data_IF_399168381845
#
_entry.id   IF_399168381845
#
_cell.length_a   1.000
_cell.length_b   1.000
_cell.length_c   1.000
_cell.angle_alpha   90.00
_cell.angle_beta   90.00
_cell.angle_gamma   90.00
#
_symmetry.space_group_name_H-M   'P 1'
#
loop_
_entity.id
_entity.type
_entity.pdbx_description
1 polymer ?
#
# COMPACT_ATOMS: atom_id res chain seq x y z
N UNK A 1 -8.58 -122.74 -25.27
CA UNK A 1 -9.56 -123.85 -25.32
C UNK A 1 -10.77 -123.29 -24.90
N UNK A 2 -11.94 -122.72 -26.46
CA UNK A 2 -11.80 -122.70 -27.61
C UNK A 2 -13.03 -122.09 -27.99
N UNK A 3 -13.04 -121.35 -28.98
CA UNK A 3 -14.29 -121.65 -30.11
C UNK A 3 -15.43 -122.34 -29.93
N UNK A 4 -16.87 -121.43 -30.68
CA UNK A 4 -16.13 -121.09 -31.86
C UNK A 4 -18.16 -120.41 -32.76
N UNK A 5 -18.15 -120.21 -33.29
CA UNK A 5 -18.90 -120.19 -33.99
C UNK A 5 -20.28 -118.86 -34.11
N UNK A 6 -20.01 -117.54 -35.15
CA UNK A 6 -19.87 -117.73 -36.86
C UNK A 6 -21.47 -117.39 -37.40
N UNK A 7 -21.58 -116.58 -37.78
CA UNK A 7 -20.77 -115.79 -38.63
C UNK A 7 -21.90 -114.68 -39.59
N UNK A 8 -21.63 -113.28 -40.00
CA UNK A 8 -22.14 -112.57 -40.78
C UNK A 8 -23.67 -112.54 -41.19
N UNK A 9 -24.26 -111.30 -41.97
CA UNK A 9 -24.20 -110.33 -43.13
C UNK A 9 -24.21 -109.29 -43.13
N UNK A 10 -23.80 -108.14 -43.83
CA UNK A 10 -24.08 -106.90 -44.06
C UNK A 10 -25.26 -107.21 -45.14
N UNK A 11 -25.99 -106.28 -45.04
CA UNK A 11 -26.89 -105.90 -46.70
C UNK A 11 -27.40 -104.55 -46.66
N UNK A 12 -27.12 -103.62 -47.31
CA UNK A 12 -27.16 -102.83 -48.41
C UNK A 12 -28.54 -102.58 -49.20
N UNK A 13 -28.42 -101.56 -49.51
CA UNK A 13 -29.45 -100.60 -50.11
C UNK A 13 -29.97 -100.97 -51.71
N UNK A 14 -30.72 -101.72 -51.84
CA UNK A 14 -31.63 -102.04 -52.81
C UNK A 14 -33.08 -101.44 -52.31
N UNK A 15 -33.73 -100.53 -53.05
CA UNK A 15 -35.54 -100.03 -53.03
C UNK A 15 -35.66 -101.84 -54.72
N UNK A 16 -35.89 -102.62 -53.77
CA UNK A 16 -36.51 -103.46 -54.82
C UNK A 16 -38.02 -103.63 -54.28
N UNK A 17 -39.11 -103.25 -55.16
CA UNK A 17 -40.18 -103.33 -55.20
C UNK A 17 -40.92 -104.85 -55.15
N UNK A 18 -41.62 -105.16 -54.23
CA UNK A 18 -42.38 -106.35 -54.35
C UNK A 18 -43.44 -107.08 -54.54
N UNK A 19 -44.49 -107.52 -55.01
CA UNK A 19 -45.30 -107.81 -55.99
C UNK A 19 -46.72 -107.25 -56.54
N UNK A 20 -47.26 -106.84 -57.57
CA UNK A 20 -48.94 -107.08 -57.40
C UNK A 20 -48.84 -107.29 -58.82
N UNK A 21 -49.29 -109.14 -59.12
CA UNK A 21 -49.79 -109.55 -60.63
C UNK A 21 -49.20 -109.27 -61.97
N UNK A 22 -48.59 -110.14 -62.55
CA UNK A 22 -49.53 -110.50 -64.02
C UNK A 22 -50.28 -111.27 -64.11
N UNK A 23 -51.11 -111.21 -65.20
CA UNK A 23 -50.99 -110.54 -66.31
C UNK A 23 -52.38 -109.61 -66.62
N UNK A 24 -52.44 -108.92 -67.90
CA UNK A 24 -52.21 -109.37 -69.08
C UNK A 24 -51.95 -108.14 -70.27
N UNK A 25 -52.09 -108.54 -71.38
CA UNK A 25 -51.78 -108.03 -72.62
C UNK A 25 -52.82 -106.67 -73.01
N UNK A 26 -52.45 -105.65 -73.81
CA UNK A 26 -52.18 -105.73 -75.16
C UNK A 26 -51.89 -104.40 -75.65
N UNK A 27 -51.02 -104.92 -77.15
CA UNK A 27 -50.81 -103.55 -77.99
C UNK A 27 -50.34 -102.54 -77.57
N UNK A 28 -48.86 -101.98 -78.30
CA UNK A 28 -48.11 -100.39 -78.41
C UNK A 28 -49.33 -99.67 -79.45
N UNK A 29 -49.83 -98.92 -79.31
CA UNK A 29 -50.09 -97.84 -79.94
C UNK A 29 -49.19 -95.96 -79.33
N UNK A 30 -48.66 -95.67 -80.29
CA UNK A 30 -47.95 -94.17 -80.38
C UNK A 30 -48.75 -93.33 -79.81
N UNK A 31 -48.44 -92.75 -78.61
CA UNK A 31 -48.65 -91.53 -77.87
C UNK A 31 -48.21 -89.94 -78.84
N UNK A 32 -49.04 -89.31 -79.06
CA UNK A 32 -49.25 -88.05 -79.61
C UNK A 32 -48.77 -86.79 -78.62
N UNK A 33 -47.55 -85.89 -79.20
CA UNK A 33 -46.73 -84.95 -78.48
C UNK A 33 -47.77 -84.13 -77.33
N UNK A 34 -49.30 -84.27 -77.88
CA UNK A 34 -50.29 -83.28 -76.76
C UNK A 34 -50.19 -83.88 -75.23
N UNK A 35 -50.45 -85.42 -75.85
CA UNK A 35 -50.54 -85.40 -73.85
C UNK A 35 -49.49 -85.34 -73.14
N UNK A 36 -48.29 -85.39 -73.65
CA UNK A 36 -46.83 -85.08 -73.24
C UNK A 36 -46.72 -83.52 -72.64
N UNK A 37 -47.82 -82.95 -73.19
CA UNK A 37 -47.59 -81.52 -72.79
C UNK A 37 -49.09 -81.12 -71.71
N UNK A 38 -49.69 -81.57 -71.56
CA UNK A 38 -50.62 -81.44 -70.53
C UNK A 38 -50.79 -82.29 -69.13
N UNK A 39 -49.74 -83.22 -69.40
CA UNK A 39 -48.96 -83.71 -67.96
C UNK A 39 -48.10 -82.68 -67.28
N UNK A 40 -47.49 -81.97 -68.02
CA UNK A 40 -46.20 -81.44 -67.30
C UNK A 40 -46.81 -79.78 -67.04
N UNK A 41 -48.16 -79.53 -67.79
CA UNK A 41 -49.15 -78.56 -67.11
C UNK A 41 -49.74 -78.99 -65.97
N UNK A 42 -50.19 -80.51 -65.49
CA UNK A 42 -51.19 -81.26 -64.30
C UNK A 42 -49.68 -80.94 -63.29
N UNK A 43 -48.72 -81.26 -63.47
CA UNK A 43 -47.85 -80.82 -62.52
C UNK A 43 -47.44 -79.74 -61.63
N UNK A 44 -47.42 -78.47 -63.13
CA UNK A 44 -47.17 -77.44 -62.28
C UNK A 44 -48.27 -76.70 -62.06
N UNK A 45 -49.53 -77.33 -62.50
CA UNK A 45 -50.56 -77.12 -61.52
C UNK A 45 -50.89 -77.52 -59.80
N UNK A 46 -50.23 -78.15 -59.69
CA UNK A 46 -50.20 -79.37 -58.76
C UNK A 46 -49.48 -78.61 -57.79
N UNK A 47 -48.23 -78.35 -58.26
CA UNK A 47 -47.28 -77.35 -57.49
C UNK A 47 -48.25 -76.05 -57.23
N UNK A 48 -48.51 -75.03 -57.97
CA UNK A 48 -49.11 -73.90 -57.57
C UNK A 48 -50.57 -74.40 -56.82
N UNK A 49 -51.24 -75.54 -56.50
CA UNK A 49 -52.57 -75.54 -55.54
C UNK A 49 -51.45 -75.92 -54.28
N UNK A 50 -50.52 -76.81 -54.35
CA UNK A 50 -50.05 -76.71 -52.79
C UNK A 50 -49.38 -75.62 -52.11
N UNK A 51 -48.58 -75.04 -53.12
CA UNK A 51 -47.92 -73.23 -52.57
C UNK A 51 -49.26 -72.57 -52.22
N UNK A 52 -50.28 -72.56 -52.47
CA UNK A 52 -51.96 -71.72 -52.28
C UNK A 52 -51.99 -72.21 -51.18
N UNK A 53 -52.13 -73.38 -51.39
CA UNK A 53 -52.42 -74.50 -50.12
C UNK A 53 -52.02 -74.09 -48.84
N UNK A 54 -50.53 -74.67 -48.73
CA UNK A 54 -49.66 -73.79 -48.19
C UNK A 54 -49.84 -72.45 -47.03
N UNK A 55 -50.13 -71.56 -48.47
CA UNK A 55 -49.65 -70.16 -48.12
C UNK A 55 -51.32 -69.76 -47.12
N UNK A 56 -51.68 -70.44 -47.30
CA UNK A 56 -53.36 -70.19 -47.12
C UNK A 56 -53.21 -70.71 -45.43
N UNK A 57 -53.13 -71.99 -45.69
CA UNK A 57 -52.72 -72.80 -44.46
C UNK A 57 -51.53 -71.86 -42.97
N UNK A 58 -50.39 -71.30 -43.44
CA UNK A 58 -49.23 -70.30 -42.92
C UNK A 58 -50.60 -69.15 -42.57
N UNK A 59 -51.36 -68.30 -43.55
CA UNK A 59 -52.13 -67.42 -43.36
C UNK A 59 -53.09 -67.39 -42.25
N UNK A 60 -53.80 -68.81 -42.30
CA UNK A 60 -54.91 -68.73 -41.05
C UNK A 60 -54.10 -69.36 -40.03
N UNK A 61 -52.77 -69.29 -39.49
CA UNK A 61 -52.17 -69.42 -38.78
C UNK A 61 -51.33 -68.29 -37.47
N UNK A 62 -51.68 -66.89 -38.52
CA UNK A 62 -51.62 -65.91 -37.96
C UNK A 62 -52.26 -65.33 -37.13
N UNK A 63 -52.30 -65.45 -35.68
CA UNK A 63 -52.73 -65.36 -34.52
C UNK A 63 -51.80 -63.48 -33.99
N UNK A 64 -53.00 -62.58 -35.11
CA UNK A 64 -52.86 -61.27 -34.73
C UNK A 64 -52.99 -60.98 -33.02
N UNK A 65 -51.29 -60.65 -32.66
CA UNK A 65 -51.41 -60.85 -31.06
C UNK A 65 -52.43 -58.89 -30.61
N UNK A 66 -53.73 -58.98 -30.01
CA UNK A 66 -54.09 -58.32 -29.65
C UNK A 66 -52.94 -56.82 -28.45
N UNK A 67 -52.59 -55.69 -29.12
CA UNK A 67 -51.94 -54.98 -28.20
C UNK A 67 -52.55 -53.48 -27.91
N UNK A 68 -54.18 -53.95 -27.73
CA UNK A 68 -55.07 -52.64 -26.93
C UNK A 68 -54.43 -52.74 -25.96
N UNK A 69 -54.04 -53.52 -25.11
CA UNK A 69 -53.77 -53.45 -23.64
C UNK A 69 -52.48 -52.63 -23.63
N UNK A 70 -51.36 -53.08 -23.86
CA UNK A 70 -50.21 -52.44 -24.34
C UNK A 70 -50.35 -50.95 -24.23
N UNK A 71 -51.22 -50.56 -25.40
CA UNK A 71 -51.18 -49.42 -26.15
C UNK A 71 -51.91 -48.70 -25.38
N UNK A 72 -52.51 -49.04 -24.71
CA UNK A 72 -53.03 -48.45 -23.58
C UNK A 72 -52.55 -48.21 -22.19
N UNK A 73 -51.76 -49.09 -21.63
CA UNK A 73 -51.13 -48.90 -20.75
C UNK A 73 -49.71 -48.08 -20.80
N UNK A 74 -49.14 -47.81 -22.36
CA UNK A 74 -48.74 -46.61 -23.03
C UNK A 74 -48.73 -44.96 -22.99
N UNK A 75 -50.01 -45.48 -23.24
CA UNK A 75 -51.24 -43.90 -23.31
C UNK A 75 -51.33 -43.63 -21.63
N UNK A 76 -51.49 -44.08 -20.59
CA UNK A 76 -51.49 -43.91 -19.30
C UNK A 76 -50.21 -43.62 -18.61
N UNK A 77 -49.17 -44.17 -18.96
CA UNK A 77 -48.03 -43.76 -19.07
C UNK A 77 -47.58 -42.39 -19.37
N UNK A 78 -47.60 -42.52 -20.48
CA UNK A 78 -47.62 -40.52 -21.16
C UNK A 78 -48.77 -39.86 -20.62
N UNK A 79 -49.56 -39.71 -19.85
CA UNK A 79 -50.10 -39.50 -19.46
C UNK A 79 -49.81 -38.80 -18.10
N UNK A 80 -49.14 -39.88 -17.47
CA UNK A 80 -48.76 -39.89 -16.18
C UNK A 80 -47.19 -39.13 -16.27
N UNK A 81 -46.04 -38.94 -16.87
CA UNK A 81 -45.51 -38.10 -17.26
C UNK A 81 -45.59 -36.97 -17.90
N UNK A 82 -46.52 -37.01 -18.91
CA UNK A 82 -47.36 -35.41 -19.07
C UNK A 82 -47.56 -34.55 -17.81
N UNK A 83 -48.36 -34.87 -16.73
CA UNK A 83 -48.78 -34.86 -15.45
C UNK A 83 -47.69 -34.47 -14.58
N UNK A 84 -46.58 -35.44 -14.45
CA UNK A 84 -45.36 -35.14 -13.51
C UNK A 84 -44.29 -33.89 -14.46
N UNK A 85 -44.19 -33.57 -15.94
CA UNK A 85 -43.89 -32.54 -16.47
C UNK A 85 -44.34 -31.60 -15.96
N UNK A 86 -45.98 -31.36 -16.02
CA UNK A 86 -46.22 -29.90 -15.76
C UNK A 86 -46.47 -29.71 -14.58
N UNK A 87 -46.43 -30.79 -13.22
CA UNK A 87 -46.09 -30.42 -11.96
C UNK A 87 -44.57 -29.95 -11.90
N UNK A 88 -43.89 -30.24 -12.36
CA UNK A 88 -42.12 -29.73 -12.79
C UNK A 88 -41.86 -28.49 -13.08
N UNK A 89 -42.42 -28.05 -14.16
CA UNK A 89 -42.67 -26.63 -14.86
C UNK A 89 -43.39 -25.90 -13.62
N UNK A 90 -44.71 -26.35 -13.11
CA UNK A 90 -45.02 -25.35 -12.22
C UNK A 90 -44.38 -25.31 -11.07
N UNK A 91 -43.15 -26.13 -10.81
CA UNK A 91 -42.64 -26.08 -9.18
C UNK A 91 -41.35 -24.65 -9.69
N UNK A 92 -41.70 -23.40 -8.27
CA UNK A 92 -41.20 -22.61 -8.41
C UNK A 92 -39.64 -22.90 -8.87
N UNK A 93 -38.98 -23.79 -8.82
CA UNK A 93 -37.49 -23.89 -9.09
C UNK A 93 -36.82 -23.49 -10.26
N UNK A 94 -38.11 -23.49 -11.36
CA UNK A 94 -37.97 -23.53 -12.83
C UNK A 94 -38.21 -22.44 -13.14
N UNK A 95 -38.54 -21.20 -12.42
CA UNK A 95 -38.19 -19.53 -12.12
C UNK A 95 -37.63 -18.66 -11.78
N UNK A 96 -36.69 -19.73 -10.95
CA UNK A 96 -35.69 -19.43 -10.63
C UNK A 96 -34.59 -19.73 -10.78
N UNK A 97 -34.28 -19.07 -12.07
CA UNK A 97 -32.77 -19.37 -12.42
C UNK A 97 -31.45 -18.95 -12.01
N UNK A 98 -30.11 -19.94 -12.16
CA UNK A 98 -29.37 -19.35 -11.33
C UNK A 98 -28.27 -17.61 -12.03
N UNK A 99 -29.28 -17.46 -13.44
CA UNK A 99 -29.08 -15.85 -13.62
C UNK A 99 -29.88 -15.03 -13.08
N UNK A 100 -30.95 -15.31 -13.09
CA UNK A 100 -31.80 -14.34 -12.18
C UNK A 100 -31.57 -14.56 -10.62
N UNK A 101 -31.06 -15.09 -10.34
CA UNK A 101 -30.57 -14.81 -8.58
C UNK A 101 -29.22 -14.52 -8.63
N UNK A 102 -28.30 -14.52 -9.47
CA UNK A 102 -27.06 -13.94 -9.62
C UNK A 102 -27.54 -12.00 -10.17
N UNK A 103 -28.30 -12.15 -10.80
CA UNK A 103 -29.06 -10.32 -11.49
C UNK A 103 -29.24 -9.55 -9.59
N UNK A 104 -30.16 -10.62 -9.26
CA UNK A 104 -31.32 -9.67 -7.80
C UNK A 104 -29.29 -9.86 -6.95
N UNK A 105 -28.91 -10.29 -6.95
CA UNK A 105 -27.41 -10.20 -5.90
C UNK A 105 -27.02 -9.00 -6.58
N UNK A 106 -26.67 -9.44 -7.75
CA UNK A 106 -25.65 -8.07 -8.19
C UNK A 106 -26.59 -6.79 -8.00
N UNK A 107 -27.80 -6.33 -8.25
CA UNK A 107 -28.79 -5.37 -7.81
C UNK A 107 -28.80 -4.91 -6.94
N UNK A 108 -28.63 -6.08 -5.30
CA UNK A 108 -28.75 -5.85 -4.08
C UNK A 108 -27.17 -5.20 -3.70
N UNK A 109 -25.90 -6.16 -4.40
CA UNK A 109 -24.70 -5.58 -3.94
C UNK A 109 -24.48 -4.23 -4.59
N UNK A 110 -25.31 -3.57 -5.41
CA UNK A 110 -24.68 -2.23 -6.15
C UNK A 110 -24.99 -1.15 -5.33
N UNK A 111 -25.98 -1.06 -4.54
CA UNK A 111 -26.75 -0.07 -3.09
C UNK A 111 -25.25 -0.08 -2.41
N UNK A 112 -25.14 -1.43 -1.77
CA UNK A 112 -23.91 -1.94 -0.47
C UNK A 112 -22.60 -1.08 -1.07
N UNK A 113 -22.16 -1.47 -2.31
CA UNK A 113 -20.67 -1.09 -2.97
C UNK A 113 -21.31 0.65 -2.75
N UNK A 114 -22.16 0.99 -3.80
CA UNK A 114 -22.30 3.00 -3.26
C UNK A 114 -22.30 3.38 -1.83
N UNK A 115 -22.85 2.85 -0.72
CA UNK A 115 -22.92 2.78 0.29
C UNK A 115 -21.18 2.96 1.04
N UNK A 116 -20.73 1.46 0.58
CA UNK A 116 -18.98 1.18 1.15
C UNK A 116 -18.23 2.41 0.21
N UNK A 117 -18.44 3.03 -1.03
CA UNK A 117 -17.59 3.52 -2.10
C UNK A 117 -17.60 4.80 -1.03
N UNK A 118 -18.76 5.37 -1.08
CA UNK A 118 -19.05 7.13 -0.56
C UNK A 118 -18.56 7.03 0.94
N UNK A 119 -18.03 6.03 2.01
CA UNK A 119 -17.80 5.68 2.81
C UNK A 119 -16.37 6.03 3.47
N UNK A 120 -15.93 4.93 2.27
CA UNK A 120 -14.32 4.74 1.94
C UNK A 120 -14.36 6.36 1.36
N UNK A 121 -14.61 7.00 0.69
CA UNK A 121 -14.32 8.36 0.40
C UNK A 121 -13.90 9.33 1.46
N UNK A 122 -15.33 9.32 2.08
CA UNK A 122 -15.28 10.11 3.21
C UNK A 122 -14.25 9.98 4.04
N UNK A 123 -14.23 8.80 4.64
CA UNK A 123 -13.28 8.20 5.41
C UNK A 123 -11.55 8.78 4.78
N UNK A 124 -11.23 8.30 3.56
CA UNK A 124 -10.15 9.00 2.84
C UNK A 124 -9.76 10.85 2.91
N UNK A 125 -10.64 11.38 2.46
CA UNK A 125 -10.60 12.56 2.83
C UNK A 125 -10.34 12.86 4.07
N UNK A 126 -11.34 12.71 4.95
CA UNK A 126 -10.96 13.47 6.65
C UNK A 126 -9.48 12.57 6.75
N UNK A 127 -8.92 11.48 6.52
CA UNK A 127 -7.99 11.17 6.77
C UNK A 127 -6.64 12.30 5.79
N UNK A 128 -6.66 12.40 4.74
CA UNK A 128 -6.00 13.54 3.89
C UNK A 128 -5.90 14.57 4.44
N UNK A 129 -7.37 15.04 4.92
CA UNK A 129 -7.33 16.61 5.86
C UNK A 129 -6.75 16.19 7.04
N UNK A 130 -7.12 15.26 7.86
CA UNK A 130 -6.05 15.60 9.47
C UNK A 130 -4.48 15.29 9.06
N UNK A 131 -4.19 14.45 8.53
CA UNK A 131 -2.87 14.62 7.65
C UNK A 131 -2.54 15.91 7.03
N UNK A 132 -3.12 16.61 6.53
CA UNK A 132 -2.57 17.40 6.09
C UNK A 132 -2.73 18.84 7.30
N UNK A 133 -3.59 18.64 8.22
CA UNK A 133 -3.43 19.53 9.36
C UNK A 133 -2.41 19.58 10.41
N UNK A 134 -1.84 18.08 10.67
CA UNK A 134 -0.83 17.72 11.24
C UNK A 134 0.39 18.10 11.26
N UNK A 135 0.36 17.92 9.36
CA UNK A 135 1.74 18.56 8.53
C UNK A 135 1.71 20.24 8.75
N UNK A 136 0.48 20.99 8.78
CA UNK A 136 0.49 22.59 8.90
C UNK A 136 0.84 23.01 10.55
N UNK A 137 0.60 22.06 11.19
CA UNK A 137 0.68 22.05 12.80
C UNK A 137 2.63 21.94 12.47
N UNK A 138 3.21 20.80 12.55
CA UNK A 138 4.26 20.55 12.68
C UNK A 138 5.29 21.51 11.67
N UNK A 139 4.72 21.30 10.61
CA UNK A 139 5.32 23.18 10.05
C UNK A 139 5.55 23.87 10.64
N UNK A 140 4.50 24.97 11.17
CA UNK A 140 4.24 26.06 12.05
C UNK A 140 5.13 25.89 13.28
N UNK A 141 4.96 24.82 14.12
CA UNK A 141 6.16 24.51 15.34
C UNK A 141 7.34 24.55 15.04
N UNK A 142 7.83 23.57 13.70
CA UNK A 142 9.13 23.99 13.61
C UNK A 142 9.83 25.45 13.20
N UNK A 143 8.88 26.15 12.40
CA UNK A 143 9.19 27.58 12.47
C UNK A 143 9.04 28.63 12.93
N UNK A 144 8.28 28.10 14.19
CA UNK A 144 8.62 28.97 15.80
C UNK A 144 9.57 28.87 16.68
N UNK A 145 10.04 27.71 16.22
CA UNK A 145 11.38 26.94 17.28
C UNK A 145 12.59 27.54 16.19
N UNK A 146 12.82 27.53 15.17
CA UNK A 146 14.11 28.02 14.32
C UNK A 146 13.34 29.40 14.46
N UNK A 147 12.62 30.49 14.23
CA UNK A 147 12.61 31.99 14.80
C UNK A 147 13.12 32.27 16.16
N UNK A 148 12.44 31.31 16.94
CA UNK A 148 12.96 31.59 18.67
C UNK A 148 14.43 31.66 18.35
N UNK A 149 14.79 30.80 18.37
CA UNK A 149 16.78 30.42 18.09
C UNK A 149 17.19 31.33 17.53
N UNK A 150 16.62 31.72 16.38
CA UNK A 150 17.16 32.97 14.95
C UNK A 150 17.42 34.04 16.15
N UNK A 151 16.03 34.84 16.79
CA UNK A 151 15.80 35.62 18.01
C UNK A 151 16.59 35.53 19.30
N UNK A 152 16.69 34.80 19.27
CA UNK A 152 17.59 34.60 20.67
C UNK A 152 19.32 34.87 20.34
N UNK A 153 19.57 34.18 19.23
CA UNK A 153 20.76 34.71 18.50
C UNK A 153 21.12 35.91 18.41
N UNK A 154 20.01 36.85 17.58
CA UNK A 154 20.05 38.03 17.31
C UNK A 154 20.24 39.43 18.84
N UNK A 155 19.45 38.44 19.84
CA UNK A 155 19.05 39.23 20.94
C UNK A 155 20.42 39.09 21.86
N UNK A 156 21.35 37.85 22.07
CA UNK A 156 22.62 37.73 22.66
C UNK A 156 23.41 38.29 21.81
N UNK A 157 23.91 38.24 20.77
CA UNK A 157 24.65 39.45 19.45
C UNK A 157 24.58 40.76 19.87
N UNK A 158 22.90 41.28 20.16
CA UNK A 158 23.16 42.69 20.22
C UNK A 158 23.44 43.27 21.41
N UNK A 159 23.01 42.24 22.86
CA UNK A 159 23.61 42.10 23.85
C UNK A 159 24.84 42.29 24.26
N UNK A 160 25.17 41.42 23.49
CA UNK A 160 27.48 41.46 23.60
C UNK A 160 27.63 42.70 23.07
N UNK A 161 27.39 42.78 21.61
CA UNK A 161 27.51 44.00 21.24
C UNK A 161 27.21 45.27 21.74
N UNK A 162 26.36 45.58 22.58
CA UNK A 162 26.02 46.95 23.69
C UNK A 162 26.97 46.87 24.53
N UNK A 163 26.83 45.59 25.62
CA UNK A 163 27.93 45.38 26.22
C UNK A 163 29.55 46.00 26.31
N UNK A 164 29.58 45.25 24.59
CA UNK A 164 31.48 45.75 24.50
C UNK A 164 31.04 47.11 23.70
N UNK A 165 30.32 47.76 23.51
CA UNK A 165 29.95 49.26 23.02
C UNK A 165 30.63 50.07 24.46
N UNK A 166 29.18 50.28 25.25
CA UNK A 166 28.95 50.35 26.64
C UNK A 166 30.94 50.50 27.11
N UNK A 167 31.54 49.59 27.12
CA UNK A 167 32.55 49.39 27.70
C UNK A 167 34.06 50.02 27.12
N UNK A 168 33.48 50.57 25.93
CA UNK A 168 35.00 51.04 25.34
C UNK A 168 34.51 52.94 25.35
N UNK A 169 33.29 53.10 25.15
CA UNK A 169 32.54 54.40 24.42
C UNK A 169 32.75 55.26 25.47
N UNK A 170 33.18 55.01 26.91
CA UNK A 170 33.20 56.12 27.95
C UNK A 170 34.36 56.43 28.04
N UNK A 171 35.49 55.64 27.67
CA UNK A 171 36.91 56.01 27.80
C UNK A 171 37.27 56.65 26.36
N UNK A 172 36.51 56.93 25.58
CA UNK A 172 37.40 57.42 24.43
C UNK A 172 36.86 58.69 24.01
N UNK A 173 35.35 58.85 24.60
CA UNK A 173 34.15 59.89 24.41
C UNK A 173 34.90 60.91 25.84
N UNK A 174 35.60 60.36 27.46
CA UNK A 174 36.22 61.05 27.97
C UNK A 174 37.30 61.83 27.62
N UNK A 175 37.88 61.06 26.40
CA UNK A 175 39.38 61.78 26.07
C UNK A 175 39.34 63.06 25.20
N UNK A 176 38.01 62.78 24.19
CA UNK A 176 37.55 63.39 22.98
C UNK A 176 36.83 65.03 24.11
N UNK A 177 36.37 64.63 25.22
CA UNK A 177 35.78 66.52 25.05
C UNK A 177 36.63 67.29 25.79
N UNK A 178 36.27 68.56 25.59
CA UNK A 178 36.78 69.79 26.32
C UNK A 178 38.07 69.87 27.49
N UNK A 179 39.45 70.18 27.49
CA UNK A 179 39.80 70.03 28.82
C UNK A 179 39.11 70.83 29.91
N UNK A 180 38.54 71.84 29.74
CA UNK A 180 37.33 72.51 30.89
C UNK A 180 36.97 71.92 31.40
N UNK A 181 36.55 70.00 31.15
CA UNK A 181 35.42 69.36 31.99
C UNK A 181 35.87 68.93 32.76
N UNK A 182 37.23 68.24 32.69
CA UNK A 182 38.09 67.56 33.59
C UNK A 182 37.58 65.93 33.80
N UNK A 183 36.92 65.51 32.60
CA UNK A 183 36.28 64.26 32.91
C UNK A 183 37.63 63.30 32.86
N UNK A 184 38.45 63.07 32.48
CA UNK A 184 39.41 62.08 33.06
C UNK A 184 40.24 61.93 34.54
N UNK A 185 39.97 62.80 34.64
CA UNK A 185 40.62 63.39 35.95
C UNK A 185 39.76 62.45 36.72
N UNK A 186 38.25 63.52 36.98
CA UNK A 186 37.19 63.05 37.98
C UNK A 186 36.83 61.61 37.34
N UNK A 187 37.17 60.84 36.70
CA UNK A 187 37.00 59.39 36.29
C UNK A 187 37.78 59.02 37.31
N UNK A 188 39.11 59.11 37.31
CA UNK A 188 40.77 58.60 37.89
C UNK A 188 40.45 58.55 38.79
N UNK A 189 40.00 59.76 39.18
CA UNK A 189 39.64 60.10 41.08
C UNK A 189 38.95 59.07 41.29
N UNK A 190 37.69 58.95 41.27
CA UNK A 190 36.32 57.68 41.19
C UNK A 190 36.78 56.38 41.23
N UNK A 191 37.69 56.06 40.03
CA UNK A 191 38.11 54.45 40.28
C UNK A 191 39.27 54.79 41.14
N UNK A 192 40.12 55.52 41.23
CA UNK A 192 40.75 55.43 42.53
C UNK A 192 40.18 55.39 43.85
N UNK A 193 38.99 56.00 43.78
CA UNK A 193 38.71 56.07 45.23
C UNK A 193 38.70 57.07 46.13
N UNK A 194 39.39 57.85 45.83
CA UNK A 194 39.91 58.92 46.94
C UNK A 194 38.63 60.41 46.83
N UNK A 195 39.08 60.80 47.63
CA UNK A 195 38.05 62.25 47.69
C UNK A 195 37.97 63.39 47.10
N UNK A 196 39.27 63.79 46.70
CA UNK A 196 39.65 64.74 45.78
C UNK A 196 40.45 64.57 44.66
N UNK A 197 40.29 64.74 43.49
CA UNK A 197 41.36 64.51 42.47
C UNK A 197 43.11 64.99 42.82
N UNK A 198 43.68 65.59 43.72
CA UNK A 198 44.73 65.59 44.31
C UNK A 198 45.15 64.76 45.18
N UNK A 199 44.37 63.87 45.87
CA UNK A 199 44.52 63.30 47.01
C UNK A 199 44.89 61.66 45.89
N UNK A 200 43.47 61.37 44.27
CA UNK A 200 44.22 60.59 43.58
C UNK A 200 45.52 60.86 43.10
N UNK A 201 46.05 61.92 43.21
CA UNK A 201 46.83 61.95 42.21
C UNK A 201 48.17 61.42 42.97
N UNK A 202 48.42 62.49 44.45
CA UNK A 202 49.26 61.97 45.20
C UNK A 202 49.27 59.82 45.69
N UNK A 203 47.94 59.11 45.78
CA UNK A 203 47.91 57.78 45.48
C UNK A 203 48.55 57.39 44.28
N UNK A 204 48.48 57.50 43.34
CA UNK A 204 49.11 57.24 42.17
C UNK A 204 50.47 57.38 41.83
N UNK A 205 50.65 58.49 42.25
CA UNK A 205 51.95 58.91 41.96
C UNK A 205 53.39 58.20 42.94
N UNK A 206 52.40 58.01 44.72
CA UNK A 206 53.00 57.37 45.74
C UNK A 206 53.11 55.52 45.56
N UNK A 207 52.09 55.15 44.91
CA UNK A 207 51.69 53.99 44.31
C UNK A 207 52.78 53.18 43.43
N UNK A 208 53.20 53.97 42.33
CA UNK A 208 54.29 53.73 40.87
C UNK A 208 55.51 53.75 41.15
N UNK A 209 56.22 54.99 42.00
CA UNK A 209 57.26 55.33 42.85
C UNK A 209 57.17 56.00 44.23
N UNK A 210 57.71 55.24 45.21
CA UNK A 210 57.39 55.92 46.81
C UNK A 210 58.66 56.71 46.98
N UNK A 211 60.02 56.42 46.11
CA UNK A 211 61.02 57.28 46.65
C UNK A 211 61.19 58.43 45.69
N UNK A 212 60.32 58.61 44.51
CA UNK A 212 60.22 59.90 43.65
C UNK A 212 58.93 60.73 44.56
N UNK A 213 58.43 59.99 45.46
CA UNK A 213 57.04 60.82 46.30
C UNK A 213 58.03 61.20 47.51
N UNK A 214 58.76 60.54 48.13
CA UNK A 214 59.93 61.48 49.42
C UNK A 214 60.61 62.40 49.23
N UNK A 215 61.09 62.34 47.75
CA UNK A 215 62.14 63.36 47.26
C UNK A 215 61.06 64.89 47.12
N UNK A 216 59.92 64.49 46.27
CA UNK A 216 59.19 65.57 46.26
C UNK A 216 58.54 66.35 47.58
N UNK A 217 58.29 64.86 48.84
CA UNK A 217 58.37 65.53 49.96
C UNK A 217 58.68 66.51 50.28
N UNK A 218 60.44 65.69 50.22
CA UNK A 218 61.68 66.73 50.81
C UNK A 218 61.54 67.95 50.37
N UNK A 219 61.27 68.03 49.11
CA UNK A 219 61.56 69.51 48.25
C UNK A 219 60.64 70.74 48.67
N UNK A 220 58.98 69.70 48.44
CA UNK A 220 58.12 70.57 49.15
C UNK A 220 58.00 70.91 50.70
N UNK A 221 58.99 70.74 51.40
CA UNK A 221 59.32 70.42 53.18
C UNK A 221 60.25 72.02 53.16
N UNK A 222 60.73 72.08 52.41
CA UNK A 222 62.24 72.99 52.20
C UNK A 222 61.49 74.53 51.60
N UNK A 223 60.45 73.84 50.75
CA UNK A 223 60.20 75.33 50.26
C UNK A 223 58.85 75.85 50.78
N UNK A 224 58.21 74.90 51.96
CA UNK A 224 57.16 75.54 53.17
C UNK A 224 57.84 75.72 53.91
N UNK A 225 58.86 75.76 54.53
CA UNK A 225 59.86 76.19 55.74
C UNK A 225 60.64 77.67 55.24
N UNK A 226 60.63 77.73 53.99
CA UNK A 226 61.49 79.39 53.13
C UNK A 226 60.50 79.82 52.45
N UNK A 227 59.15 80.17 52.58
CA UNK A 227 58.42 80.30 52.01
C UNK A 227 58.53 82.08 51.90
N UNK A 228 58.47 82.88 53.01
CA UNK A 228 58.57 84.28 52.83
C UNK A 228 59.77 84.58 52.60
N UNK A 229 60.78 83.94 52.65
CA UNK A 229 62.41 84.32 52.05
C UNK A 229 62.24 84.00 50.89
N UNK A 230 61.72 82.99 50.15
CA UNK A 230 61.67 82.62 48.80
C UNK A 230 60.44 83.69 47.90
N UNK A 231 59.63 84.26 48.52
CA UNK A 231 58.57 85.05 47.85
C UNK A 231 59.37 86.65 47.83
N UNK A 232 59.84 86.73 48.68
CA UNK A 232 60.53 87.96 48.73
C UNK A 232 61.49 87.83 47.59
N UNK A 233 62.70 86.99 47.76
CA UNK A 233 63.05 86.58 47.01
C UNK A 233 62.75 86.96 45.47
N UNK A 234 61.84 86.07 44.95
CA UNK A 234 61.06 85.88 44.07
C UNK A 234 60.58 87.34 43.09
N UNK A 235 59.93 88.62 44.17
CA UNK A 235 59.82 89.71 44.05
C UNK A 235 60.94 90.89 43.93
N UNK A 236 62.12 90.44 44.16
CA UNK A 236 63.38 91.14 44.25
C UNK A 236 63.67 90.60 42.82
N UNK A 237 64.08 88.96 42.25
CA UNK A 237 64.18 88.61 40.75
C UNK A 237 63.72 89.74 40.03
N UNK A 238 62.03 89.71 40.45
CA UNK A 238 60.81 90.30 39.23
C UNK A 238 61.40 92.12 39.06
N UNK A 239 61.58 92.51 39.78
CA UNK A 239 61.77 93.74 40.22
C UNK A 239 62.86 94.41 39.04
N UNK A 240 64.22 93.00 39.46
CA UNK A 240 65.38 93.86 39.20
C UNK A 240 65.77 93.26 38.22
N UNK A 241 64.49 92.52 37.29
CA UNK A 241 64.60 91.36 36.57
C UNK A 241 65.78 90.64 35.47
N UNK A 242 66.86 90.40 36.77
CA UNK A 242 68.07 89.77 36.55
C UNK A 242 68.44 88.49 37.64
N UNK A 243 69.14 87.47 37.00
CA UNK A 243 69.05 86.11 38.19
C UNK A 243 69.72 87.05 39.42
N UNK A 244 69.18 86.64 40.60
CA UNK A 244 70.25 86.91 41.87
C UNK A 244 70.12 86.02 42.58
N UNK A 245 71.09 85.87 43.27
CA UNK A 245 71.04 84.74 44.56
C UNK A 245 70.52 84.95 46.11
N UNK A 246 70.06 84.00 46.35
CA UNK A 246 69.35 84.50 47.88
C UNK A 246 69.28 82.86 48.09
N UNK A 247 70.05 83.19 49.91
CA UNK A 247 70.15 82.18 50.90
C UNK A 247 68.78 81.17 51.34
N UNK A 248 68.63 79.93 50.84
CA UNK A 248 67.44 79.12 51.57
C UNK A 248 68.35 78.24 53.13
N UNK A 249 67.07 78.20 53.80
CA UNK A 249 67.39 77.41 54.80
C UNK A 249 67.06 76.31 55.12
N UNK A 250 67.98 75.07 55.22
CA UNK A 250 67.71 73.75 55.40
C UNK A 250 68.03 73.34 56.95
N UNK A 251 67.22 72.87 57.34
CA UNK A 251 66.70 72.17 58.66
C UNK A 251 66.42 70.63 58.58
N UNK A 252 67.42 69.75 59.02
CA UNK A 252 67.73 68.34 58.95
C UNK A 252 67.11 67.81 59.90
#
# INVERSE_FOLDING_TARGET
>A
MEDDHIEEVQLDLEVEEPPALAPEQEAVTESDPATEAFARLEGEMAMVRHTVQNMARERADIVIPDYTATLGQMASQLEQLFENLSAISGKPAMKLTPETIADQIADASEGSRRYDSDQLMKAQNFHRQATAEMHALVGRARTIEEQNRKLQHMAGAGLFAGILLWSILPGTIARAMPESWQWPERMARKAVGEPTIVEAGIRLIWSQNPEAWEELAAAQRILSQNGEDLNRCLESARKAKRAISCSIKIDL
#
